data_IF_357758876195
#
_entry.id   IF_357758876195
#
_cell.length_a   1.000
_cell.length_b   1.000
_cell.length_c   1.000
_cell.angle_alpha   90.00
_cell.angle_beta   90.00
_cell.angle_gamma   90.00
#
_symmetry.space_group_name_H-M   'P 1'
#
loop_
_entity.id
_entity.type
_entity.pdbx_description
1 polymer ?
#
# COMPACT_ATOMS: atom_id res chain seq x y z
N UNK A 1 10.48 16.31 -16.13
CA UNK A 1 9.45 17.23 -15.51
C UNK A 1 8.44 15.80 -15.73
N UNK A 2 7.66 15.42 -14.56
CA UNK A 2 6.98 14.45 -14.66
C UNK A 2 5.41 14.63 -15.59
N UNK A 3 5.45 13.76 -16.38
CA UNK A 3 4.60 14.26 -17.53
C UNK A 3 2.80 13.42 -16.95
N UNK A 4 2.66 14.10 -15.72
CA UNK A 4 1.38 13.14 -15.16
C UNK A 4 -0.06 13.94 -16.16
N UNK A 5 0.39 14.74 -16.88
CA UNK A 5 -0.67 15.01 -18.07
C UNK A 5 -0.43 13.96 -19.21
N UNK A 6 0.34 14.04 -19.52
CA UNK A 6 0.86 13.68 -20.51
C UNK A 6 0.32 12.18 -21.10
N UNK A 7 0.54 11.41 -22.00
CA UNK A 7 0.58 9.66 -22.37
C UNK A 7 1.58 9.28 -21.47
N UNK A 8 0.95 7.57 -20.99
CA UNK A 8 1.61 6.50 -20.09
C UNK A 8 3.04 6.18 -21.53
N UNK A 9 4.30 6.79 -20.82
CA UNK A 9 5.77 6.13 -21.29
C UNK A 9 6.16 6.67 -22.34
N UNK A 10 5.58 8.03 -22.55
CA UNK A 10 5.75 8.85 -23.50
C UNK A 10 5.15 8.28 -24.73
N UNK A 11 3.99 8.07 -25.14
CA UNK A 11 3.48 7.57 -25.89
C UNK A 11 3.15 8.50 -26.96
N UNK A 12 3.03 8.17 -28.43
CA UNK A 12 2.27 9.68 -28.96
C UNK A 12 0.93 9.69 -29.08
N UNK A 13 0.33 10.78 -29.05
CA UNK A 13 -0.27 11.04 -28.31
C UNK A 13 -1.88 11.39 -29.85
N UNK A 14 -3.13 10.47 -29.11
CA UNK A 14 -4.30 9.71 -30.39
C UNK A 14 -3.40 8.81 -31.11
N UNK A 15 -2.67 8.33 -31.25
CA UNK A 15 -2.08 6.90 -31.50
C UNK A 15 -3.05 5.16 -30.67
N UNK A 16 -2.60 4.66 -31.90
CA UNK A 16 -3.45 3.23 -31.24
C UNK A 16 -2.63 2.71 -29.60
N UNK A 17 -1.35 3.25 -30.01
CA UNK A 17 -0.48 2.59 -28.50
C UNK A 17 -1.32 3.12 -27.55
N UNK A 18 -0.79 4.70 -27.64
CA UNK A 18 -1.88 5.48 -26.49
C UNK A 18 -3.17 5.38 -25.89
N UNK A 19 -4.47 4.87 -26.48
CA UNK A 19 -5.16 4.37 -26.50
C UNK A 19 -5.14 3.20 -25.66
N UNK A 20 -4.33 1.95 -26.33
CA UNK A 20 -3.87 0.63 -25.13
C UNK A 20 -3.55 0.96 -23.65
N UNK A 21 -2.26 1.52 -24.03
CA UNK A 21 -1.41 1.97 -22.71
C UNK A 21 -2.30 2.93 -21.69
N UNK A 22 -2.95 4.03 -22.18
CA UNK A 22 -4.32 4.61 -21.38
C UNK A 22 -4.91 3.35 -20.21
N UNK A 23 -5.82 2.79 -20.80
CA UNK A 23 -5.75 2.10 -20.02
C UNK A 23 -5.16 1.04 -18.98
N UNK A 24 -4.38 0.41 -19.42
CA UNK A 24 -3.66 -0.48 -18.80
C UNK A 24 -2.59 0.85 -17.70
N UNK A 25 -2.18 1.73 -17.87
CA UNK A 25 -1.88 2.94 -16.69
C UNK A 25 -2.92 3.04 -15.54
N UNK A 26 -4.15 3.34 -15.79
CA UNK A 26 -5.24 3.52 -15.15
C UNK A 26 -6.08 2.22 -14.32
N UNK A 27 -5.43 1.43 -14.54
CA UNK A 27 -5.41 0.18 -14.08
C UNK A 27 -4.65 -0.66 -13.30
N UNK A 28 -3.38 0.11 -13.59
CA UNK A 28 -1.96 -0.17 -12.75
C UNK A 28 -2.44 1.01 -11.56
N UNK A 29 -2.50 2.28 -11.69
CA UNK A 29 -2.69 3.30 -10.67
C UNK A 29 -3.57 3.14 -9.24
N UNK A 30 -5.31 2.34 -10.08
CA UNK A 30 -6.12 2.04 -9.60
C UNK A 30 -6.86 1.05 -9.33
N UNK A 31 -6.09 -0.09 -9.90
CA UNK A 31 -6.36 -1.09 -9.77
C UNK A 31 -5.89 -2.22 -8.38
N UNK A 32 -6.07 -3.71 -8.71
CA UNK A 32 -5.98 -4.07 -7.90
C UNK A 32 -4.33 -3.95 -7.31
N UNK A 33 -3.20 -3.82 -7.63
CA UNK A 33 -1.71 -3.47 -6.94
C UNK A 33 -2.03 -2.08 -5.84
N UNK A 34 -2.90 -1.12 -5.68
CA UNK A 34 -3.43 0.18 -5.00
C UNK A 34 -4.19 -0.74 -3.96
N UNK A 35 -5.32 -0.94 -4.13
CA UNK A 35 -6.45 -1.98 -3.21
C UNK A 35 -5.52 -3.24 -2.16
N UNK A 36 -4.55 -4.20 -2.98
CA UNK A 36 -3.55 -4.86 -2.36
C UNK A 36 -2.55 -4.26 -0.79
N UNK A 37 -2.39 -3.39 -0.85
CA UNK A 37 -1.60 -2.60 0.42
C UNK A 37 -2.95 -2.45 1.21
N UNK A 38 -3.70 -1.99 1.05
CA UNK A 38 -4.89 -1.75 2.19
C UNK A 38 -4.94 -2.73 2.59
N UNK A 39 -5.55 -3.61 1.66
CA UNK A 39 -5.95 -5.50 1.93
C UNK A 39 -4.80 -5.93 3.12
N UNK A 40 -3.79 -5.55 2.60
CA UNK A 40 -2.60 -6.29 3.47
C UNK A 40 -3.04 -5.70 5.02
N UNK A 41 -2.84 -4.12 5.27
CA UNK A 41 -2.66 -3.90 6.48
C UNK A 41 -4.09 -3.58 7.28
N UNK A 42 -5.25 -3.85 6.44
CA UNK A 42 -6.08 -4.32 7.17
C UNK A 42 -6.23 -5.65 7.78
N UNK A 43 -5.86 -6.71 6.61
CA UNK A 43 -5.51 -8.14 7.39
C UNK A 43 -5.08 -8.10 8.47
N UNK A 44 -3.82 -7.83 8.42
CA UNK A 44 -2.70 -7.43 9.76
C UNK A 44 -3.54 -7.20 10.90
N UNK A 45 -3.76 -5.99 11.29
CA UNK A 45 -4.08 -5.62 11.79
C UNK A 45 -6.13 -6.06 12.73
N UNK A 46 -6.96 -6.72 11.59
CA UNK A 46 -7.82 -7.25 12.15
C UNK A 46 -6.93 -8.55 12.97
N UNK A 47 -6.35 -9.58 12.14
CA UNK A 47 -5.65 -10.93 12.73
C UNK A 47 -5.35 -9.79 14.18
N UNK A 48 -4.40 -9.17 14.41
CA UNK A 48 -3.60 -9.51 15.69
C UNK A 48 -4.68 -8.90 16.46
N UNK A 49 -5.28 -8.14 16.33
CA UNK A 49 -6.56 -7.35 17.29
C UNK A 49 -7.63 -7.98 17.71
N UNK A 50 -8.40 -9.31 16.37
CA UNK A 50 -9.62 -10.28 16.49
C UNK A 50 -9.16 -11.31 17.13
N UNK A 51 -7.83 -11.86 16.50
CA UNK A 51 -7.40 -13.59 16.92
C UNK A 51 -6.57 -13.57 17.82
N UNK A 52 -5.36 -12.52 18.04
CA UNK A 52 -4.45 -12.42 19.15
C UNK A 52 -4.87 -11.67 20.27
N UNK A 53 -6.01 -10.88 20.25
CA UNK A 53 -6.16 -10.18 21.26
C UNK A 53 -5.46 -8.96 21.36
N UNK A 54 -4.49 -8.21 20.53
CA UNK A 54 -3.42 -7.17 20.89
C UNK A 54 -4.12 -6.30 20.66
N UNK A 55 -3.68 -5.13 21.15
CA UNK A 55 -4.08 -3.69 20.62
C UNK A 55 -4.32 -3.47 19.23
N UNK A 56 -5.37 -2.85 18.81
CA UNK A 56 -5.92 -2.38 17.16
C UNK A 56 -4.53 -1.41 16.79
N UNK A 57 -3.38 -1.35 16.67
CA UNK A 57 -2.49 -0.66 16.25
C UNK A 57 -1.52 -1.35 15.47
N UNK A 58 -0.70 -0.25 14.71
CA UNK A 58 0.07 -0.50 13.41
C UNK A 58 1.01 -1.64 14.41
N UNK A 59 2.00 -0.80 15.15
CA UNK A 59 2.95 -2.37 16.34
C UNK A 59 2.73 -3.28 16.59
N UNK A 60 1.14 -3.64 16.36
CA UNK A 60 0.61 -4.99 17.17
C UNK A 60 1.21 -5.85 15.67
N UNK A 61 1.05 -5.00 14.62
CA UNK A 61 1.53 -5.96 13.28
C UNK A 61 2.89 -6.48 13.33
N UNK A 62 3.71 -5.80 13.84
CA UNK A 62 5.43 -5.90 13.71
C UNK A 62 5.57 -6.94 15.35
N UNK A 63 4.81 -7.33 16.09
CA UNK A 63 5.09 -8.20 17.49
C UNK A 63 5.72 -9.34 16.69
N UNK A 64 5.76 -10.36 15.97
CA UNK A 64 5.89 -11.42 15.76
C UNK A 64 7.05 -11.31 14.87
N UNK A 65 7.97 -10.06 14.87
CA UNK A 65 9.13 -9.41 14.30
C UNK A 65 9.98 -9.06 15.15
N UNK A 66 9.59 -8.09 16.06
CA UNK A 66 10.13 -7.77 16.98
C UNK A 66 9.77 -8.03 18.60
N UNK A 67 8.98 -8.54 18.70
CA UNK A 67 8.75 -9.37 20.21
C UNK A 67 8.54 -7.92 21.23
N UNK A 68 8.50 -8.02 22.31
CA UNK A 68 8.47 -6.48 23.37
C UNK A 68 9.45 -5.35 23.00
N UNK A 69 10.05 -5.41 21.68
CA UNK A 69 10.59 -4.27 21.02
C UNK A 69 9.78 -3.65 20.70
N UNK A 70 8.41 -4.13 20.05
CA UNK A 70 7.02 -3.77 19.72
C UNK A 70 6.20 -2.95 20.46
N UNK A 71 7.03 -2.85 21.88
CA UNK A 71 5.84 -2.21 22.76
C UNK A 71 6.98 -0.82 23.51
N UNK A 72 7.89 -0.66 23.06
CA UNK A 72 8.93 0.53 23.22
C UNK A 72 9.16 1.37 22.13
N UNK A 73 10.20 2.07 21.98
CA UNK A 73 10.31 3.22 21.33
C UNK A 73 10.18 3.35 19.37
N UNK A 74 10.79 1.39 19.19
CA UNK A 74 10.30 1.02 18.26
C UNK A 74 9.09 1.09 17.63
N UNK A 75 8.01 0.58 18.39
CA UNK A 75 6.77 0.79 18.40
C UNK A 75 5.73 2.08 18.21
N UNK A 76 7.13 3.23 19.02
CA UNK A 76 6.33 4.41 18.72
C UNK A 76 6.62 4.95 17.32
N UNK A 77 7.60 5.10 16.92
CA UNK A 77 8.13 5.51 15.61
C UNK A 77 7.34 4.37 14.56
N UNK A 78 6.90 3.09 14.66
CA UNK A 78 6.26 2.50 13.62
C UNK A 78 4.55 2.90 13.64
N UNK A 79 4.27 3.71 14.56
CA UNK A 79 2.84 4.45 15.36
C UNK A 79 2.57 5.70 14.34
N UNK A 80 3.96 6.90 14.56
CA UNK A 80 3.58 7.42 13.86
C UNK A 80 4.29 7.81 12.57
N UNK A 81 4.86 7.31 12.10
CA UNK A 81 4.74 7.26 10.64
C UNK A 81 3.72 6.49 9.87
#
# INVERSE_FOLDING_TARGET
FTDWWGTPLNAEAYSADAKSLAMGATMFHWGVHGWSIYALVALALAFFAFNKGLPLSLRAAFYPIFGDRAWGWLGHVIDIL
#
